data_IF_139390152600
#
_entry.id   IF_139390152600
#
_cell.length_a   1.000
_cell.length_b   1.000
_cell.length_c   1.000
_cell.angle_alpha   90.00
_cell.angle_beta   90.00
_cell.angle_gamma   90.00
#
_symmetry.space_group_name_H-M   'P 1'
#
loop_
_entity.id
_entity.type
_entity.pdbx_description
1 polymer ?
#
# COMPACT_ATOMS: atom_id res chain seq x y z
N UNK A 1 4.50 -16.94 -10.02
CA UNK A 1 5.30 -16.17 -9.61
C UNK A 1 6.50 -16.01 -10.09
N UNK A 2 6.71 -15.39 -11.45
CA UNK A 2 7.98 -15.07 -11.58
C UNK A 2 9.15 -14.25 -11.02
N UNK A 3 9.91 -14.94 -10.12
CA UNK A 3 11.13 -14.33 -9.48
C UNK A 3 12.19 -13.83 -10.33
N UNK A 4 12.20 -13.05 -11.02
CA UNK A 4 12.96 -12.49 -12.10
C UNK A 4 14.77 -11.72 -11.48
N UNK A 5 14.45 -11.60 -10.50
CA UNK A 5 15.75 -11.20 -9.38
C UNK A 5 15.83 -12.03 -7.86
N UNK A 6 16.74 -13.08 -8.26
CA UNK A 6 16.77 -13.47 -7.39
C UNK A 6 18.31 -13.10 -6.52
N UNK A 7 18.45 -12.03 -5.50
CA UNK A 7 19.30 -11.38 -4.87
C UNK A 7 20.23 -12.19 -4.50
N UNK A 8 19.83 -14.21 -3.88
CA UNK A 8 20.50 -14.60 -3.17
C UNK A 8 20.13 -16.19 -3.55
N UNK A 9 21.05 -16.92 -3.70
CA UNK A 9 21.07 -18.32 -4.23
C UNK A 9 21.26 -19.68 -2.89
N UNK A 10 20.61 -19.98 -2.80
CA UNK A 10 20.45 -21.06 -1.39
C UNK A 10 21.19 -21.99 -1.33
N UNK A 11 21.32 -22.49 -2.86
CA UNK A 11 21.92 -23.75 -3.38
C UNK A 11 23.57 -23.48 -3.29
N UNK A 12 24.35 -22.05 -3.61
CA UNK A 12 25.70 -22.27 -3.56
C UNK A 12 25.90 -20.74 -2.14
N UNK A 13 24.79 -20.23 -1.62
CA UNK A 13 24.99 -19.79 -0.55
C UNK A 13 25.89 -17.80 -1.48
N UNK A 14 25.27 -17.58 -2.44
CA UNK A 14 25.45 -16.60 -3.36
C UNK A 14 24.83 -15.61 -3.19
N UNK A 15 25.30 -14.20 -3.28
CA UNK A 15 24.29 -13.10 -3.05
C UNK A 15 24.66 -12.49 -4.76
N UNK A 16 23.73 -12.52 -5.64
CA UNK A 16 24.04 -12.18 -7.12
C UNK A 16 24.37 -10.75 -7.10
N UNK A 17 23.33 -9.83 -6.08
CA UNK A 17 23.69 -8.47 -6.69
C UNK A 17 23.62 -8.02 -4.91
N UNK A 18 24.12 -6.67 -4.52
CA UNK A 18 23.91 -5.55 -3.72
C UNK A 18 22.50 -5.25 -3.66
N UNK A 19 21.57 -5.46 -2.84
CA UNK A 19 19.83 -5.26 -2.62
C UNK A 19 20.58 -3.27 -3.25
N UNK A 20 19.83 -2.99 -4.22
CA UNK A 20 19.20 -1.60 -4.37
C UNK A 20 18.26 -0.63 -3.02
N UNK A 21 19.06 -0.49 -2.36
CA UNK A 21 18.27 0.35 -1.03
C UNK A 21 17.33 1.85 -1.97
N UNK A 22 15.94 1.65 -1.37
CA UNK A 22 14.97 2.90 -1.85
C UNK A 22 15.19 3.97 -0.32
N UNK A 23 15.64 4.92 -0.18
CA UNK A 23 15.31 5.71 0.72
C UNK A 23 14.42 6.64 0.97
N UNK A 24 13.67 7.08 1.75
CA UNK A 24 12.59 8.18 1.82
C UNK A 24 12.69 9.34 1.36
N UNK A 25 14.31 9.84 0.92
CA UNK A 25 15.20 10.76 0.27
C UNK A 25 15.26 10.44 -1.22
N UNK A 26 15.09 9.60 -1.53
CA UNK A 26 14.99 8.95 -3.12
C UNK A 26 13.75 9.05 -3.56
N UNK A 27 12.37 8.73 -2.76
CA UNK A 27 11.13 8.95 -2.81
C UNK A 27 10.59 10.63 -2.99
N UNK A 28 11.46 11.42 -1.90
CA UNK A 28 11.20 12.71 -2.46
C UNK A 28 11.37 12.80 -3.56
N UNK A 29 13.21 12.75 -4.21
CA UNK A 29 13.71 13.53 -5.01
C UNK A 29 12.87 13.23 -6.49
N UNK A 30 13.24 12.05 -6.71
CA UNK A 30 12.27 11.31 -7.02
C UNK A 30 11.24 11.45 -7.91
N UNK A 31 10.67 12.25 -7.12
CA UNK A 31 8.93 12.03 -7.04
C UNK A 31 8.26 12.63 -8.10
N UNK A 32 7.46 11.77 -9.01
CA UNK A 32 6.42 12.40 -9.78
C UNK A 32 5.68 13.83 -9.63
N UNK A 33 5.92 15.00 -10.06
CA UNK A 33 4.66 15.94 -9.71
C UNK A 33 3.53 15.50 -9.48
N UNK A 34 3.15 15.83 -8.86
CA UNK A 34 1.47 15.99 -8.43
C UNK A 34 0.90 15.98 -9.89
N UNK A 35 0.08 14.73 -9.93
CA UNK A 35 -0.87 14.78 -11.37
C UNK A 35 -2.33 15.08 -10.87
N UNK A 36 -2.83 16.45 -11.84
CA UNK A 36 -4.19 16.30 -11.32
C UNK A 36 -5.41 15.51 -10.90
N UNK A 37 -4.99 14.67 -11.56
CA UNK A 37 -5.87 12.91 -11.14
C UNK A 37 -4.54 11.97 -10.80
N UNK A 38 -5.04 10.47 -10.20
CA UNK A 38 -3.94 9.87 -10.34
C UNK A 38 -4.81 8.45 -9.71
N UNK A 39 -4.47 7.48 -10.95
CA UNK A 39 -5.02 6.27 -10.53
C UNK A 39 -4.49 4.87 -9.97
N UNK A 40 -4.49 4.26 -9.05
CA UNK A 40 -4.17 3.24 -8.18
C UNK A 40 -4.80 1.65 -8.42
N UNK A 41 -3.76 1.55 -9.61
CA UNK A 41 -4.50 -0.43 -9.58
C UNK A 41 -3.65 -1.54 -8.20
N UNK A 42 -4.85 -2.00 -7.92
CA UNK A 42 -4.51 -3.30 -6.70
C UNK A 42 -4.48 -3.96 -7.41
N UNK A 43 -3.13 -4.57 -7.21
CA UNK A 43 -2.76 -6.15 -8.11
C UNK A 43 -3.29 -7.22 -7.19
N UNK A 44 -3.41 -6.61 -5.83
CA UNK A 44 -3.77 -7.39 -4.92
C UNK A 44 -4.15 -7.01 -4.35
N UNK A 45 -5.70 -8.42 -3.21
CA UNK A 45 -6.35 -8.08 -2.62
C UNK A 45 -6.39 -7.09 -1.08
N UNK A 46 -7.02 -5.74 -1.61
CA UNK A 46 -6.82 -4.39 -0.43
C UNK A 46 -7.71 -4.93 0.54
N UNK A 47 -7.17 -5.02 1.66
CA UNK A 47 -8.24 -5.62 2.72
C UNK A 47 -8.12 -4.29 3.74
N UNK A 48 -9.31 -3.38 3.62
CA UNK A 48 -8.80 -2.49 4.91
C UNK A 48 -10.21 -2.56 5.48
N UNK A 49 -10.04 -2.69 6.90
CA UNK A 49 -11.75 -2.16 8.43
C UNK A 49 -11.56 -0.80 8.21
N UNK A 50 -12.76 -0.55 8.56
CA UNK A 50 -12.83 0.93 9.24
C UNK A 50 -14.20 0.51 10.47
N UNK A 51 -14.28 0.95 11.48
CA UNK A 51 -14.91 0.48 12.56
C UNK A 51 -15.31 -1.02 12.66
N UNK A 52 -14.04 -1.92 12.81
CA UNK A 52 -13.78 -3.49 12.89
C UNK A 52 -15.28 -4.40 11.58
N UNK A 53 -15.29 -3.18 10.45
CA UNK A 53 -16.03 -3.79 9.27
C UNK A 53 -15.09 -3.77 7.82
N UNK A 54 -15.24 -4.99 6.97
CA UNK A 54 -14.35 -4.68 6.07
C UNK A 54 -15.10 -3.81 5.06
N UNK A 55 -14.00 -2.54 4.38
CA UNK A 55 -14.56 -1.75 3.47
C UNK A 55 -14.85 -2.18 2.09
N UNK A 56 -16.25 -2.05 1.50
CA UNK A 56 -16.47 -2.22 0.08
C UNK A 56 -16.58 -0.86 -0.74
N UNK A 57 -16.31 0.03 -0.42
CA UNK A 57 -16.54 1.47 -1.13
C UNK A 57 -15.25 2.35 -0.32
N UNK A 58 -14.22 1.59 -0.80
CA UNK A 58 -13.23 2.95 -0.89
C UNK A 58 -13.15 4.15 -0.82
N UNK A 59 -12.29 4.89 0.04
CA UNK A 59 -12.27 6.42 0.05
C UNK A 59 -10.97 6.85 -0.25
N UNK A 60 -10.69 8.06 -0.30
CA UNK A 60 -9.08 8.38 -0.09
C UNK A 60 -8.86 8.46 1.45
N UNK A 61 -9.31 9.47 1.95
CA UNK A 61 -9.19 9.31 3.51
C UNK A 61 -9.24 7.96 4.24
N UNK A 62 -9.61 6.90 3.85
CA UNK A 62 -9.60 5.73 4.71
C UNK A 62 -8.70 5.31 4.08
N UNK A 63 -8.50 5.34 2.73
CA UNK A 63 -7.06 4.51 2.37
C UNK A 63 -5.61 5.14 2.86
N UNK A 64 -5.28 6.26 2.38
CA UNK A 64 -4.54 7.23 3.49
C UNK A 64 -4.15 6.45 4.73
N UNK A 65 -5.03 6.91 5.25
CA UNK A 65 -5.59 6.68 7.12
C UNK A 65 -4.31 5.49 7.38
N UNK A 66 -4.93 3.98 6.43
CA UNK A 66 -4.79 2.68 6.78
C UNK A 66 -2.80 3.06 6.27
N UNK A 67 -2.81 3.48 5.10
CA UNK A 67 -1.51 3.56 4.48
C UNK A 67 -0.25 4.10 5.95
N UNK A 68 -0.56 5.38 6.33
CA UNK A 68 -0.09 6.43 7.35
C UNK A 68 -0.06 5.32 8.52
N UNK A 69 -0.93 4.73 9.00
CA UNK A 69 -0.95 3.77 10.18
C UNK A 69 0.10 2.49 9.97
N UNK A 70 0.72 2.02 8.38
CA UNK A 70 1.63 1.31 8.57
C UNK A 70 2.60 1.84 8.51
N UNK A 71 2.94 2.68 7.49
CA UNK A 71 4.12 4.01 7.84
C UNK A 71 4.97 4.26 9.78
N UNK A 72 3.67 4.49 10.33
CA UNK A 72 4.41 4.61 11.77
C UNK A 72 4.48 3.41 12.33
N UNK A 73 3.82 2.75 11.91
CA UNK A 73 4.46 0.76 12.41
C UNK A 73 5.43 0.50 12.35
N UNK A 74 5.65 0.72 10.99
CA UNK A 74 7.36 0.02 10.35
C UNK A 74 7.59 1.38 11.39
N UNK A 75 7.84 2.25 11.16
CA UNK A 75 9.07 3.10 11.22
C UNK A 75 9.36 2.94 12.96
N UNK A 76 7.70 2.77 13.71
CA UNK A 76 8.47 2.71 15.11
C UNK A 76 8.99 1.16 15.55
N UNK A 77 8.77 0.44 14.82
CA UNK A 77 9.79 -0.89 14.95
C UNK A 77 10.84 -1.16 14.20
N UNK A 78 10.77 -0.43 13.40
CA UNK A 78 12.28 -0.88 12.36
C UNK A 78 13.46 0.64 12.51
N UNK A 79 13.03 1.52 12.45
CA UNK A 79 13.82 3.08 12.79
C UNK A 79 13.36 3.75 13.79
N UNK A 80 12.87 3.03 14.98
CA UNK A 80 12.93 4.02 16.04
C UNK A 80 12.40 5.23 16.10
N UNK A 81 11.45 5.86 15.21
CA UNK A 81 10.95 6.51 14.86
C UNK A 81 9.36 6.88 15.52
N UNK A 82 8.53 7.77 15.91
CA UNK A 82 7.11 8.20 16.30
C UNK A 82 6.59 8.53 14.97
N UNK A 83 5.05 8.59 15.04
CA UNK A 83 4.33 9.26 14.22
C UNK A 83 4.42 10.65 14.59
N UNK A 84 4.66 11.57 13.33
CA UNK A 84 4.95 12.76 13.29
C UNK A 84 3.30 13.16 13.28
N UNK A 85 3.20 14.74 14.07
CA UNK A 85 2.06 15.05 14.71
C UNK A 85 1.22 15.73 13.44
N UNK A 86 1.88 16.15 12.41
CA UNK A 86 1.31 16.28 11.09
C UNK A 86 0.65 15.61 10.19
N UNK A 87 0.34 14.12 10.93
CA UNK A 87 -0.17 13.05 10.43
C UNK A 87 -2.09 13.29 10.07
N UNK A 88 -2.18 14.40 11.01
CA UNK A 88 -3.62 14.20 11.94
C UNK A 88 -4.32 16.16 10.74
N UNK A 89 -3.45 16.77 10.13
CA UNK A 89 -3.10 17.78 9.35
C UNK A 89 -3.92 17.19 8.10
N UNK A 90 -2.93 16.35 7.44
CA UNK A 90 -2.88 15.68 6.37
C UNK A 90 -4.10 14.79 6.42
N UNK A 91 -4.50 14.03 7.60
CA UNK A 91 -6.10 13.46 7.56
C UNK A 91 -6.77 14.36 6.80
N UNK A 92 -7.27 15.11 7.20
CA UNK A 92 -8.11 16.42 7.70
C UNK A 92 -7.98 16.53 5.97
N UNK A 93 -7.32 17.34 5.11
CA UNK A 93 -7.04 17.59 3.66
C UNK A 93 -7.38 16.34 2.98
N UNK A 94 -6.93 14.98 3.11
CA UNK A 94 -7.62 13.93 2.73
C UNK A 94 -8.84 13.75 2.13
N UNK A 95 -9.71 14.45 2.68
CA UNK A 95 -11.23 14.59 2.50
C UNK A 95 -11.99 15.60 1.69
N UNK A 96 -11.19 16.16 0.77
CA UNK A 96 -11.45 16.57 -0.18
C UNK A 96 -10.79 16.38 -1.45
N UNK A 97 -9.99 15.34 -1.29
CA UNK A 97 -9.89 14.28 -2.40
C UNK A 97 -10.71 12.99 -2.78
N UNK A 98 -11.54 13.36 -3.97
CA UNK A 98 -12.69 12.53 -4.37
C UNK A 98 -12.06 11.46 -5.75
N UNK A 99 -12.77 10.51 -5.01
CA UNK A 99 -12.91 9.16 -6.53
C UNK A 99 -13.31 10.10 -7.57
N UNK A 100 -13.12 10.23 -8.66
CA UNK A 100 -13.37 10.42 -9.92
C UNK A 100 -14.10 9.12 -10.79
N UNK A 101 -13.17 7.79 -10.46
CA UNK A 101 -13.79 6.78 -11.51
C UNK A 101 -13.33 5.58 -10.64
N UNK A 102 -14.51 4.28 -10.50
CA UNK A 102 -13.76 3.34 -9.73
C UNK A 102 -13.94 2.26 -10.80
N UNK A 103 -13.28 1.45 -10.44
CA UNK A 103 -13.67 -0.04 -11.38
C UNK A 103 -12.81 -1.60 -10.19
N UNK A 104 -13.34 -1.19 -9.26
CA UNK A 104 -13.01 -2.14 -8.13
C UNK A 104 -14.16 -3.03 -7.85
N UNK A 105 -13.58 -4.33 -7.64
CA UNK A 105 -14.54 -5.85 -7.42
C UNK A 105 -13.94 -6.33 -6.11
N UNK A 106 -14.59 -6.67 -5.58
CA UNK A 106 -14.40 -7.52 -4.48
C UNK A 106 -13.75 -8.91 -4.95
N UNK A 107 -12.87 -9.67 -5.32
CA UNK A 107 -11.98 -10.69 -4.92
C UNK A 107 -11.98 -11.97 -3.54
N UNK A 108 -12.92 -12.68 -3.81
CA UNK A 108 -12.80 -14.00 -2.71
C UNK A 108 -11.84 -14.75 -2.64
N UNK A 109 -10.60 -14.90 -1.73
CA UNK A 109 -9.76 -16.59 -1.71
C UNK A 109 -10.29 -16.62 -0.48
N UNK A 110 -9.51 -17.97 -0.19
CA UNK A 110 -9.55 -18.71 1.02
C UNK A 110 -7.82 -19.09 1.00
N UNK A 111 -7.40 -18.95 2.28
CA UNK A 111 -5.92 -19.75 2.78
C UNK A 111 -6.27 -20.82 3.92
N UNK A 112 -5.59 -21.85 4.05
CA UNK A 112 -5.66 -22.69 4.85
C UNK A 112 -4.26 -22.54 5.38
N UNK A 113 -4.38 -22.36 6.90
CA UNK A 113 -3.57 -22.37 8.24
C UNK A 113 -3.48 -23.60 8.45
N UNK A 114 -2.34 -24.27 8.25
CA UNK A 114 -1.78 -25.34 8.62
C UNK A 114 -1.16 -25.61 10.49
N UNK A 115 -0.84 -23.84 10.72
CA UNK A 115 -0.66 -23.66 12.30
C UNK A 115 -2.41 -23.58 13.09
N UNK A 116 -3.25 -23.29 12.53
CA UNK A 116 -4.41 -23.02 13.07
C UNK A 116 -5.58 -24.36 12.62
N UNK A 117 -5.02 -24.99 11.83
CA UNK A 117 -6.13 -26.02 11.06
C UNK A 117 -7.58 -25.60 10.58
N UNK A 118 -7.57 -24.16 10.16
CA UNK A 118 -8.67 -23.58 9.64
C UNK A 118 -8.31 -22.79 7.96
N UNK A 119 -9.61 -22.76 7.58
CA UNK A 119 -9.52 -22.02 6.44
C UNK A 119 -9.80 -20.56 6.75
N UNK A 120 -9.22 -19.58 6.35
CA UNK A 120 -9.13 -18.17 6.35
C UNK A 120 -9.68 -17.36 5.44
N UNK A 121 -10.61 -16.42 5.20
CA UNK A 121 -11.05 -15.44 4.25
C UNK A 121 -9.33 -14.69 4.44
N UNK A 122 -9.39 -14.20 3.61
CA UNK A 122 -8.38 -13.41 2.97
C UNK A 122 -8.94 -12.15 1.52
N UNK A 123 -10.47 -12.47 1.52
CA UNK A 123 -10.79 -11.55 0.45
C UNK A 123 -10.45 -10.13 0.28
N UNK A 124 -10.68 -9.36 -0.69
CA UNK A 124 -10.74 -7.92 -0.41
C UNK A 124 -10.73 -7.23 -2.10
N UNK A 125 -10.76 -6.05 -1.92
CA UNK A 125 -10.72 -5.51 -2.96
C UNK A 125 -9.50 -5.23 -4.39
N UNK A 126 -9.83 -5.88 -5.27
CA UNK A 126 -8.59 -5.51 -6.66
C UNK A 126 -9.06 -4.97 -8.14
N UNK A 127 -8.14 -4.40 -8.88
CA UNK A 127 -8.53 -3.24 -9.70
C UNK A 127 -8.54 -1.77 -9.67
N UNK A 128 -9.17 -0.98 -10.26
CA UNK A 128 -8.28 0.68 -10.17
C UNK A 128 -9.16 1.37 -9.87
N UNK A 129 -8.88 2.37 -9.30
CA UNK A 129 -9.65 3.64 -8.59
C UNK A 129 -9.00 5.06 -8.98
N UNK A 130 -9.19 5.71 -9.52
CA UNK A 130 -8.70 7.09 -9.87
C UNK A 130 -9.25 8.12 -9.01
N UNK A 131 -8.24 8.60 -8.36
CA UNK A 131 -8.83 9.85 -7.32
C UNK A 131 -8.25 11.25 -8.53
N UNK A 132 -9.02 12.83 -7.66
CA UNK A 132 -8.61 13.94 -8.08
C UNK A 132 -8.51 14.69 -6.79
N UNK A 133 -7.98 15.75 -6.85
CA UNK A 133 -7.99 16.79 -6.27
C UNK A 133 -5.96 17.23 -5.63
N UNK A 134 -5.29 17.65 -4.82
CA UNK A 134 -4.24 18.14 -4.48
C UNK A 134 -3.84 17.07 -3.61
N UNK A 135 -3.48 16.12 -4.84
CA UNK A 135 -1.98 15.36 -4.53
C UNK A 135 -1.07 15.22 -3.65
N UNK A 136 -0.73 16.42 -4.25
CA UNK A 136 0.76 16.53 -3.40
C UNK A 136 1.31 16.37 -2.53
N UNK A 137 0.48 16.63 -1.35
CA UNK A 137 1.17 16.32 0.22
C UNK A 137 1.14 15.06 0.32
N UNK A 138 0.20 14.11 -0.37
CA UNK A 138 0.21 12.73 -0.53
C UNK A 138 0.98 11.86 -1.10
N UNK A 139 1.77 12.24 -2.28
CA UNK A 139 2.69 11.35 -3.20
C UNK A 139 3.79 10.61 -2.13
N UNK A 140 4.50 11.36 -1.58
CA UNK A 140 5.30 10.33 -0.64
C UNK A 140 5.07 9.12 -0.29
N UNK A 141 3.77 9.46 0.26
CA UNK A 141 3.40 8.02 1.06
C UNK A 141 2.49 6.89 0.10
N UNK A 142 1.78 7.12 -0.85
CA UNK A 142 1.48 6.92 -2.24
C UNK A 142 2.93 6.09 -2.70
N UNK A 143 3.82 6.96 -3.34
CA UNK A 143 4.75 5.96 -3.49
C UNK A 143 5.37 5.09 -2.57
N UNK A 144 5.73 5.06 -1.53
CA UNK A 144 6.26 4.01 0.19
C UNK A 144 4.91 3.11 -0.25
N UNK A 145 3.99 3.83 -0.51
CA UNK A 145 2.81 2.28 -0.33
C UNK A 145 3.18 1.20 -1.28
N UNK A 146 3.55 1.39 -2.53
CA UNK A 146 3.97 0.97 -3.69
C UNK A 146 5.11 -0.46 -2.89
N UNK A 147 5.59 -0.06 -2.48
CA UNK A 147 6.69 -1.21 -1.48
C UNK A 147 6.16 -1.85 -0.52
N UNK A 148 5.53 -1.04 0.46
CA UNK A 148 5.06 -1.68 1.88
C UNK A 148 3.93 -2.11 1.99
N UNK A 149 3.11 -2.13 0.68
CA UNK A 149 2.04 -2.45 0.72
C UNK A 149 0.78 -1.95 1.85
N UNK A 150 -0.48 -1.69 1.57
CA UNK A 150 -1.71 -1.01 2.18
C UNK A 150 -2.44 -1.70 2.63
N UNK A 151 -3.20 -1.73 4.05
CA UNK A 151 -4.01 -2.57 4.61
C UNK A 151 -3.51 -3.94 5.48
N UNK A 152 -4.57 -4.98 5.65
CA UNK A 152 -4.14 -5.56 6.23
C UNK A 152 -4.03 -7.30 5.08
N UNK A 153 -2.99 -7.88 6.14
CA UNK A 153 -2.40 -9.30 5.52
C UNK A 153 -1.30 -9.18 4.56
N UNK A 154 -0.67 -7.81 4.90
CA UNK A 154 0.37 -7.37 4.35
C UNK A 154 1.99 -8.26 3.63
N UNK A 155 1.78 -9.02 5.00
CA UNK A 155 2.71 -10.34 5.01
C UNK A 155 2.55 -11.13 3.84
N UNK A 156 1.74 -11.27 3.99
CA UNK A 156 1.11 -12.22 2.73
C UNK A 156 1.05 -11.84 1.19
N UNK A 157 1.18 -10.55 1.40
CA UNK A 157 1.48 -10.04 -0.23
C UNK A 157 0.23 -9.35 -0.39
N UNK A 158 -0.86 -8.96 0.48
CA UNK A 158 -2.05 -8.17 0.08
C UNK A 158 -1.63 -6.80 0.46
N UNK A 159 -3.16 -5.93 -0.52
CA UNK A 159 -2.84 -4.68 -0.80
C UNK A 159 -1.58 -3.74 -1.44
N UNK A 160 -1.11 -4.95 -2.16
CA UNK A 160 -0.38 -4.30 -3.26
C UNK A 160 -0.87 -3.43 -4.46
N UNK A 161 -0.23 -2.35 -4.58
CA UNK A 161 -0.89 -1.63 -5.79
C UNK A 161 0.36 -1.50 -6.36
N UNK A 162 -0.06 -0.19 -7.98
CA UNK A 162 0.56 0.33 -8.54
C UNK A 162 0.41 1.96 -8.95
N UNK A 163 1.09 2.79 -8.94
CA UNK A 163 0.10 4.14 -9.31
C UNK A 163 0.51 3.72 -11.16
N UNK A 164 -0.52 4.44 -12.06
CA UNK A 164 -0.76 4.01 -13.12
C UNK A 164 -0.36 5.32 -13.25
N UNK A 165 1.01 5.51 -14.45
CA UNK A 165 0.84 6.88 -15.15
C UNK A 165 -0.19 6.54 -16.28
N UNK A 166 -0.42 7.52 -17.04
CA UNK A 166 -1.35 8.27 -18.31
C UNK A 166 -0.42 9.23 -18.72
#
# INVERSE_FOLDING_TARGET
MCIRDSIYTGHNQTLKSIPQVITWNDIIKNGIPPPPTLTLLFLTPLRVKEKGNLVVNLTFPTLIARLMERIDVLSYFYCGGSAPEENQALLKEAQNIKAKAKSLRWYDWERYSNRQKRRMKMGGLIGAITFSGNLAPFMPYLLLGQYIHVGQGTTFGLGKYEIVRE
#
